data_IF_072290889229
#
_entry.id   IF_072290889229
#
_cell.length_a   1.000
_cell.length_b   1.000
_cell.length_c   1.000
_cell.angle_alpha   90.00
_cell.angle_beta   90.00
_cell.angle_gamma   90.00
#
_symmetry.space_group_name_H-M   'P 1'
#
loop_
_entity.id
_entity.type
_entity.pdbx_description
1 polymer ?
#
# COMPACT_ATOMS: atom_id res chain seq x y z
N UNK A 1 32.39 35.89 -28.75
CA UNK A 1 32.95 34.36 -27.97
C UNK A 1 31.92 33.35 -27.13
N UNK A 2 30.86 33.87 -26.56
CA UNK A 2 29.93 33.22 -25.56
C UNK A 2 29.10 32.05 -27.00
N UNK A 3 28.80 33.04 -28.00
CA UNK A 3 28.02 31.79 -28.92
C UNK A 3 28.93 30.55 -29.28
N UNK A 4 30.04 30.91 -29.28
CA UNK A 4 31.02 29.53 -29.75
C UNK A 4 30.96 28.87 -28.18
N UNK A 5 31.34 29.39 -27.26
CA UNK A 5 31.25 28.73 -26.38
C UNK A 5 29.90 27.71 -25.63
N UNK A 6 28.84 28.25 -25.98
CA UNK A 6 27.82 27.97 -25.93
C UNK A 6 27.41 26.47 -26.96
N UNK A 7 27.37 26.70 -28.05
CA UNK A 7 27.74 25.62 -29.49
C UNK A 7 28.51 24.28 -28.80
N UNK A 8 29.96 24.76 -28.18
CA UNK A 8 30.78 23.73 -27.55
C UNK A 8 30.54 23.16 -26.60
N UNK A 9 29.30 23.64 -25.80
CA UNK A 9 28.74 23.01 -24.53
C UNK A 9 27.96 21.91 -24.90
N UNK A 10 26.99 22.53 -26.14
CA UNK A 10 25.72 21.63 -26.42
C UNK A 10 26.13 20.69 -27.22
N UNK A 11 27.47 20.93 -28.06
CA UNK A 11 27.98 19.57 -29.10
C UNK A 11 29.01 18.71 -27.84
N UNK A 12 29.51 18.84 -26.51
CA UNK A 12 29.34 18.15 -25.44
C UNK A 12 28.15 17.58 -24.89
N UNK A 13 27.45 17.79 -24.33
CA UNK A 13 26.19 17.71 -24.04
C UNK A 13 25.95 16.36 -24.76
N UNK A 14 25.35 16.96 -26.18
CA UNK A 14 24.67 16.18 -27.36
C UNK A 14 26.15 14.58 -26.82
N UNK A 15 27.12 14.51 -27.04
CA UNK A 15 28.20 13.29 -27.36
C UNK A 15 27.75 13.08 -26.21
N UNK A 16 28.02 13.47 -25.15
CA UNK A 16 27.86 12.77 -23.59
C UNK A 16 26.18 11.69 -23.33
N UNK A 17 25.29 12.81 -23.92
CA UNK A 17 23.99 11.97 -24.24
C UNK A 17 24.10 10.47 -25.34
N UNK A 18 24.70 10.90 -26.11
CA UNK A 18 24.85 9.76 -27.23
C UNK A 18 25.76 8.64 -26.47
N UNK A 19 26.64 9.06 -25.63
CA UNK A 19 27.62 7.58 -25.44
C UNK A 19 27.17 7.24 -24.04
N UNK A 20 26.33 8.25 -23.30
CA UNK A 20 25.53 7.90 -22.34
C UNK A 20 24.21 6.63 -22.75
N UNK A 21 23.82 7.16 -23.59
CA UNK A 21 22.20 6.12 -24.58
C UNK A 21 23.13 4.73 -25.15
N UNK A 22 24.44 4.69 -25.68
CA UNK A 22 24.66 3.28 -26.34
C UNK A 22 25.59 2.56 -24.99
N UNK A 23 25.85 3.34 -23.70
CA UNK A 23 27.22 2.52 -22.56
C UNK A 23 25.93 1.99 -21.62
N UNK A 24 24.50 3.05 -21.44
CA UNK A 24 23.95 2.30 -20.20
C UNK A 24 22.41 2.67 -20.55
N UNK A 25 22.10 3.82 -21.55
CA UNK A 25 20.41 3.69 -21.25
C UNK A 25 19.99 2.85 -22.67
N UNK A 26 20.54 2.09 -23.58
CA UNK A 26 19.71 0.88 -24.39
C UNK A 26 19.48 -0.47 -22.92
N UNK A 27 20.78 -0.67 -22.21
CA UNK A 27 20.14 -1.77 -21.03
C UNK A 27 19.27 -0.96 -19.94
N UNK A 28 19.16 -0.38 -19.68
CA UNK A 28 18.20 0.43 -18.82
C UNK A 28 16.76 0.61 -19.50
N UNK A 29 16.85 1.33 -20.30
CA UNK A 29 15.62 1.26 -21.32
C UNK A 29 14.46 0.11 -21.76
N UNK A 30 15.44 -1.13 -22.01
CA UNK A 30 15.20 -2.51 -22.91
C UNK A 30 14.49 -3.05 -21.18
N UNK A 31 15.56 -2.88 -19.88
CA UNK A 31 15.15 -3.45 -18.61
C UNK A 31 13.32 -2.75 -18.04
N UNK A 32 13.18 -1.99 -18.33
CA UNK A 32 12.45 -0.63 -17.86
C UNK A 32 10.89 -0.60 -19.13
N UNK A 33 11.46 -1.15 -20.35
CA UNK A 33 10.31 -1.71 -21.07
C UNK A 33 9.81 -3.35 -20.61
N UNK A 34 10.58 -4.52 -20.11
CA UNK A 34 9.91 -5.67 -19.90
C UNK A 34 9.70 -5.05 -18.47
N UNK A 35 10.10 -4.16 -17.65
CA UNK A 35 9.32 -4.26 -16.72
C UNK A 35 7.66 -3.20 -16.56
N UNK A 36 7.50 -2.61 -17.80
CA UNK A 36 6.94 -1.49 -17.50
C UNK A 36 5.58 -2.14 -17.86
N UNK A 37 4.33 -1.19 -18.08
CA UNK A 37 2.90 -1.01 -18.62
C UNK A 37 3.22 -1.61 -19.59
N UNK A 38 3.98 -0.95 -20.76
CA UNK A 38 3.27 -0.48 -22.01
C UNK A 38 3.61 -2.28 -22.61
N UNK A 39 4.72 -3.14 -22.03
CA UNK A 39 4.29 -4.28 -22.63
C UNK A 39 3.59 -5.40 -21.92
N UNK A 40 2.88 -5.30 -21.45
CA UNK A 40 1.81 -6.33 -20.95
C UNK A 40 0.86 -6.78 -22.24
N UNK A 41 0.85 -6.27 -22.95
CA UNK A 41 0.30 -6.74 -24.47
C UNK A 41 0.89 -7.64 -24.96
N UNK A 42 2.22 -7.30 -24.83
CA UNK A 42 3.12 -7.95 -25.62
C UNK A 42 3.36 -9.18 -25.22
N UNK A 43 4.05 -9.38 -23.80
CA UNK A 43 4.18 -10.72 -22.72
C UNK A 43 2.64 -11.60 -22.59
N UNK A 44 1.56 -10.89 -22.72
CA UNK A 44 0.48 -11.68 -23.13
C UNK A 44 0.22 -11.91 -23.95
N UNK A 45 0.32 -11.71 -25.74
CA UNK A 45 0.45 -12.36 -26.57
C UNK A 45 1.72 -13.80 -26.32
N UNK A 46 2.37 -13.79 -26.08
CA UNK A 46 3.52 -14.78 -25.45
C UNK A 46 3.07 -15.63 -24.64
N UNK A 47 2.10 -15.37 -23.96
CA UNK A 47 1.69 -16.71 -22.90
C UNK A 47 0.96 -17.87 -23.66
N UNK A 48 1.43 -18.94 -23.00
CA UNK A 48 0.87 -20.06 -23.44
C UNK A 48 0.17 -21.10 -22.30
N UNK A 49 -0.94 -20.84 -22.47
CA UNK A 49 -2.07 -21.72 -20.93
C UNK A 49 -2.24 -22.99 -21.38
N UNK A 50 -1.62 -23.47 -22.64
CA UNK A 50 -1.33 -25.07 -22.34
C UNK A 50 -0.69 -25.81 -21.94
N UNK A 51 0.22 -25.22 -21.43
CA UNK A 51 1.54 -25.71 -20.25
C UNK A 51 1.31 -25.88 -18.85
N UNK A 52 0.01 -24.91 -18.74
CA UNK A 52 -0.70 -25.33 -17.04
C UNK A 52 -2.04 -25.52 -17.38
N UNK A 53 -2.52 -26.84 -16.31
CA UNK A 53 -3.97 -27.48 -16.22
C UNK A 53 -4.70 -25.92 -15.64
N UNK A 54 -5.64 -25.17 -16.83
CA UNK A 54 -6.49 -24.44 -15.86
C UNK A 54 -7.38 -24.60 -15.31
N UNK A 55 -7.81 -24.53 -14.16
CA UNK A 55 -8.82 -25.50 -13.34
C UNK A 55 -10.17 -24.39 -13.61
N UNK A 56 -11.07 -25.41 -14.09
CA UNK A 56 -12.38 -24.50 -14.29
C UNK A 56 -13.34 -24.19 -13.31
N UNK A 57 -13.75 -22.75 -13.53
CA UNK A 57 -14.22 -21.92 -11.91
C UNK A 57 -15.48 -23.20 -11.74
N UNK A 58 -15.51 -23.15 -10.09
CA UNK A 58 -16.33 -24.16 -9.52
C UNK A 58 -17.65 -22.90 -8.90
N UNK A 59 -18.42 -23.09 -8.77
CA UNK A 59 -19.60 -22.68 -7.39
C UNK A 59 -19.23 -22.64 -6.23
N UNK A 60 -19.66 -21.65 -5.57
CA UNK A 60 -19.23 -21.33 -3.78
C UNK A 60 -19.93 -22.74 -3.48
N UNK A 61 -19.21 -23.19 -2.84
CA UNK A 61 -20.24 -24.73 -1.99
C UNK A 61 -19.68 -24.03 0.11
N UNK A 62 -21.53 -23.50 -0.29
CA UNK A 62 -21.98 -23.05 1.43
C UNK A 62 -21.82 -23.93 2.62
N UNK A 63 -20.98 -24.19 3.17
CA UNK A 63 -21.02 -24.96 4.22
C UNK A 63 -21.80 -25.04 5.66
N UNK A 64 -22.60 -26.00 5.89
CA UNK A 64 -23.52 -26.21 6.57
C UNK A 64 -22.62 -25.99 8.28
N UNK A 65 -23.21 -25.32 9.39
CA UNK A 65 -22.51 -24.88 10.04
C UNK A 65 -21.83 -26.67 10.89
N UNK A 66 -20.70 -26.64 11.27
CA UNK A 66 -20.73 -28.04 11.86
C UNK A 66 -20.02 -27.76 13.03
N UNK A 67 -20.25 -28.98 14.05
CA UNK A 67 -20.04 -28.73 15.51
C UNK A 67 -18.76 -28.77 15.80
N UNK A 68 -17.82 -29.12 14.67
CA UNK A 68 -16.49 -29.34 14.76
C UNK A 68 -15.76 -27.94 14.27
N UNK A 69 -16.15 -27.18 14.09
CA UNK A 69 -16.00 -25.79 13.30
C UNK A 69 -15.50 -26.29 11.88
N UNK A 70 -16.39 -25.08 10.99
CA UNK A 70 -15.99 -25.16 9.16
C UNK A 70 -14.44 -24.88 9.13
N UNK A 71 -14.22 -25.42 8.03
CA UNK A 71 -12.50 -24.57 7.20
C UNK A 71 -12.82 -23.44 6.39
N UNK A 72 -12.44 -22.60 6.25
CA UNK A 72 -12.57 -21.00 5.89
C UNK A 72 -11.64 -20.82 5.18
N UNK A 73 -11.56 -20.27 3.79
CA UNK A 73 -10.51 -19.76 2.81
C UNK A 73 -10.88 -17.96 2.27
N UNK A 74 -9.99 -17.80 2.60
CA UNK A 74 -9.84 -15.98 2.27
C UNK A 74 -8.77 -15.53 2.53
N UNK A 75 -8.38 -14.24 2.02
CA UNK A 75 -7.48 -13.57 2.01
C UNK A 75 -7.80 -12.25 2.82
N UNK A 76 -6.45 -12.15 3.84
CA UNK A 76 -6.11 -10.87 4.43
C UNK A 76 -5.96 -10.24 4.26
N UNK A 77 -4.71 -9.63 2.96
CA UNK A 77 -3.83 -8.63 2.55
C UNK A 77 -4.45 -8.52 0.89
N UNK A 78 -5.20 -7.89 0.54
CA UNK A 78 -5.47 -7.07 -0.45
C UNK A 78 -5.38 -6.06 -0.55
N UNK A 79 -4.82 -5.30 -1.87
CA UNK A 79 -4.51 -3.90 -2.10
C UNK A 79 -5.61 -3.75 -3.41
N UNK A 80 -5.35 -2.46 -3.55
CA UNK A 80 -6.56 -1.98 -4.55
C UNK A 80 -5.73 -0.66 -5.20
N UNK A 81 -6.46 -0.33 -6.68
CA UNK A 81 -6.02 1.46 -6.94
C UNK A 81 -5.98 2.15 -5.72
N UNK A 82 -6.80 2.24 -4.75
CA UNK A 82 -7.06 3.15 -4.09
C UNK A 82 -5.48 3.58 -2.73
N UNK A 83 -4.74 1.68 -2.78
CA UNK A 83 -3.41 1.88 -2.20
C UNK A 83 -2.31 2.76 -3.03
N UNK A 84 -1.58 3.39 -2.53
CA UNK A 84 -0.54 4.11 -3.07
C UNK A 84 0.37 3.53 -4.08
N UNK A 85 1.01 2.07 -3.56
CA UNK A 85 1.45 1.25 -4.04
C UNK A 85 1.42 0.39 -4.91
N UNK A 86 0.24 -0.15 -4.79
CA UNK A 86 -0.66 -0.88 -6.25
C UNK A 86 -0.70 0.00 -7.08
N UNK A 87 -1.49 1.63 -6.91
CA UNK A 87 -1.42 2.36 -7.65
C UNK A 87 0.11 2.45 -8.55
N UNK A 88 1.00 2.92 -8.01
CA UNK A 88 2.05 2.94 -8.90
C UNK A 88 2.70 2.24 -9.08
N UNK A 89 2.31 0.60 -9.02
CA UNK A 89 2.82 -0.58 -9.70
C UNK A 89 1.60 -0.87 -10.92
N UNK A 90 0.76 -0.26 -10.94
CA UNK A 90 -0.12 -0.08 -12.60
C UNK A 90 -1.17 -0.97 -12.20
N UNK A 91 -1.69 -1.10 -10.27
CA UNK A 91 -3.13 -2.21 -10.10
C UNK A 91 -4.13 -0.50 -10.46
N UNK A 92 -5.54 -1.06 -11.35
CA UNK A 92 -6.50 -0.31 -11.86
C UNK A 92 -8.23 -1.06 -11.21
N UNK A 93 -7.47 -1.90 -10.36
CA UNK A 93 -9.00 -2.63 -9.57
C UNK A 93 -9.19 -1.79 -8.50
N UNK A 94 -10.74 -1.85 -8.37
CA UNK A 94 -11.51 -1.12 -7.46
C UNK A 94 -11.46 -1.90 -6.11
N UNK A 95 -12.01 -1.53 -5.19
CA UNK A 95 -12.26 -1.86 -4.18
C UNK A 95 -13.84 -2.87 -4.47
N UNK A 96 -14.36 -2.51 -5.19
CA UNK A 96 -15.54 -3.17 -5.47
C UNK A 96 -15.66 -4.24 -6.40
N UNK A 97 -14.18 -4.62 -7.08
CA UNK A 97 -14.08 -5.20 -8.13
C UNK A 97 -13.31 -6.20 -7.79
N UNK A 98 -12.45 -5.63 -6.19
CA UNK A 98 -11.64 -7.27 -5.61
C UNK A 98 -12.67 -7.35 -4.80
N UNK A 99 -14.60 -7.16 -4.49
CA UNK A 99 -15.04 -7.90 -3.76
C UNK A 99 -15.61 -8.87 -4.98
N UNK A 100 -15.59 -8.65 -5.69
CA UNK A 100 -16.77 -9.27 -6.52
C UNK A 100 -15.70 -10.44 -7.02
N UNK A 101 -14.45 -10.07 -7.33
CA UNK A 101 -12.92 -11.14 -8.07
C UNK A 101 -13.31 -12.16 -6.30
N UNK A 102 -13.22 -11.51 -5.52
CA UNK A 102 -13.50 -12.73 -4.13
C UNK A 102 -14.92 -13.53 -4.44
N UNK A 103 -15.65 -12.87 -4.68
CA UNK A 103 -17.23 -13.72 -4.84
C UNK A 103 -17.14 -14.66 -6.03
N UNK A 104 -15.85 -14.63 -7.18
CA UNK A 104 -15.56 -16.00 -8.31
C UNK A 104 -16.00 -14.85 -9.11
N UNK A 105 -16.18 -13.71 -9.26
CA UNK A 105 -16.79 -13.09 -10.58
C UNK A 105 -15.39 -12.87 -11.73
N UNK A 106 -14.90 -13.01 -12.95
CA UNK A 106 -13.96 -12.57 -14.10
C UNK A 106 -13.75 -10.84 -13.79
N UNK A 107 -12.45 -10.79 -13.45
CA UNK A 107 -11.83 -8.95 -14.32
C UNK A 107 -10.93 -9.43 -15.13
N UNK A 108 -10.95 -8.44 -15.71
CA UNK A 108 -9.61 -8.21 -17.27
C UNK A 108 -8.66 -7.47 -16.07
N UNK A 109 -7.48 -8.07 -15.94
CA UNK A 109 -6.08 -7.80 -15.36
C UNK A 109 -5.80 -6.56 -16.21
N UNK A 110 -4.84 -5.37 -15.54
CA UNK A 110 -4.75 -4.14 -16.32
C UNK A 110 -3.76 -4.50 -17.50
N UNK A 111 -3.33 -5.89 -17.68
CA UNK A 111 -2.44 -6.52 -19.22
C UNK A 111 -3.39 -6.91 -19.99
N UNK A 112 -4.87 -6.77 -19.95
CA UNK A 112 -5.70 -7.45 -20.74
C UNK A 112 -6.20 -9.20 -20.32
N UNK A 113 -5.37 -9.69 -19.63
CA UNK A 113 -6.10 -11.27 -18.97
C UNK A 113 -6.63 -11.39 -18.61
N UNK A 114 -7.91 -12.47 -18.67
CA UNK A 114 -9.27 -12.49 -17.87
C UNK A 114 -8.52 -13.65 -16.83
N UNK A 115 -8.44 -12.74 -15.64
CA UNK A 115 -8.17 -13.29 -14.17
C UNK A 115 -9.68 -13.84 -13.70
N UNK A 116 -9.71 -15.35 -12.88
CA UNK A 116 -11.00 -15.23 -12.48
C UNK A 116 -10.50 -16.88 -11.08
N UNK A 117 -10.94 -16.71 -9.95
CA UNK A 117 -10.54 -17.95 -8.82
C UNK A 117 -11.42 -18.81 -9.73
N UNK A 118 -10.70 -20.00 -9.17
CA UNK A 118 -10.87 -21.18 -9.76
C UNK A 118 -12.36 -21.51 -8.75
N UNK A 119 -12.21 -21.18 -7.36
CA UNK A 119 -13.34 -21.34 -5.91
C UNK A 119 -13.39 -19.68 -5.63
N UNK A 120 -14.28 -19.29 -5.30
CA UNK A 120 -14.57 -17.68 -4.41
C UNK A 120 -13.97 -18.32 -2.96
N UNK A 121 -13.64 -17.23 -2.55
CA UNK A 121 -13.52 -17.43 -1.12
C UNK A 121 -14.61 -17.16 -0.08
N UNK A 122 -14.29 -17.92 0.67
CA UNK A 122 -15.48 -17.85 1.79
C UNK A 122 -15.21 -16.13 2.98
N UNK A 123 -13.99 -15.46 2.75
CA UNK A 123 -13.91 -14.60 3.36
C UNK A 123 -12.95 -13.92 2.39
N UNK A 124 -13.10 -12.00 2.35
CA UNK A 124 -12.20 -11.40 2.01
C UNK A 124 -11.79 -10.07 3.09
N UNK A 125 -10.56 -9.27 3.57
CA UNK A 125 -10.30 -8.35 3.68
C UNK A 125 -9.31 -7.49 2.52
N UNK A 126 -9.68 -6.13 2.12
CA UNK A 126 -9.30 -5.46 1.44
C UNK A 126 -8.55 -4.30 2.50
N UNK A 127 -7.57 -4.06 2.21
CA UNK A 127 -6.22 -3.45 3.78
C UNK A 127 -5.25 -2.48 2.48
N UNK A 128 -6.24 -1.65 2.40
CA UNK A 128 -5.17 -0.60 1.64
C UNK A 128 -4.20 0.39 2.96
N UNK A 129 -3.34 0.92 1.93
CA UNK A 129 -2.39 1.61 3.09
C UNK A 129 -2.99 2.96 3.52
N UNK A 130 -3.52 3.07 5.25
CA UNK A 130 -4.46 3.98 5.87
C UNK A 130 -3.34 5.24 5.81
N UNK A 131 -2.34 5.45 5.58
CA UNK A 131 -1.48 6.54 5.51
C UNK A 131 -1.74 7.21 4.14
N UNK A 132 -2.63 6.56 3.32
CA UNK A 132 -2.98 7.25 1.46
C UNK A 132 -4.47 7.75 2.01
N UNK A 133 -5.01 7.20 2.97
CA UNK A 133 -6.50 7.56 3.05
C UNK A 133 -6.31 9.47 3.15
N UNK A 134 -7.46 10.09 2.44
CA UNK A 134 -7.02 11.77 2.30
C UNK A 134 -6.18 12.51 1.34
N UNK A 135 -5.35 11.45 0.94
CA UNK A 135 -4.33 12.18 0.10
C UNK A 135 -4.78 12.34 -1.39
N UNK A 136 -5.60 11.09 -1.91
CA UNK A 136 -5.99 10.59 -3.29
C UNK A 136 -7.38 11.86 -3.25
N UNK A 137 -8.61 11.81 -2.47
CA UNK A 137 -9.78 12.41 -2.59
C UNK A 137 -9.63 13.78 -3.19
N UNK A 138 -8.51 14.11 -3.08
CA UNK A 138 -8.26 15.76 -3.45
C UNK A 138 -8.09 15.91 -5.26
N UNK A 139 -7.84 14.46 -5.48
CA UNK A 139 -7.59 14.76 -7.05
C UNK A 139 -8.85 14.69 -7.91
N UNK A 140 -9.75 14.07 -7.28
CA UNK A 140 -11.02 13.54 -7.87
C UNK A 140 -11.78 15.18 -8.38
N UNK A 141 -11.42 15.91 -7.55
CA UNK A 141 -12.35 18.02 -7.77
C UNK A 141 -11.56 18.31 -8.93
N UNK A 142 -12.59 19.34 -9.27
CA UNK A 142 -12.27 19.78 -11.08
C UNK A 142 -11.67 20.78 -10.40
N UNK A 143 -11.48 21.72 -9.38
CA UNK A 143 -11.12 22.86 -8.99
C UNK A 143 -9.30 23.17 -8.06
N UNK A 144 -8.73 21.97 -8.73
CA UNK A 144 -7.30 22.20 -8.40
C UNK A 144 -6.16 23.12 -8.22
N UNK A 145 -5.64 23.56 -7.58
CA UNK A 145 -4.63 24.26 -7.87
C UNK A 145 -3.27 23.53 -9.13
N UNK A 146 -2.72 24.73 -9.45
CA UNK A 146 -1.51 24.14 -10.57
C UNK A 146 -0.55 23.15 -9.53
N UNK A 147 -0.28 23.17 -8.63
CA UNK A 147 0.58 22.21 -7.55
C UNK A 147 0.32 20.80 -7.40
N UNK A 148 -1.45 21.27 -7.18
CA UNK A 148 -2.59 20.00 -6.60
C UNK A 148 -2.52 18.94 -7.82
N UNK A 149 -2.69 20.14 -9.16
CA UNK A 149 -2.97 19.10 -10.57
C UNK A 149 -1.35 18.15 -10.66
N UNK A 150 -0.63 18.49 -10.02
CA UNK A 150 1.13 18.32 -10.22
C UNK A 150 1.31 17.04 -9.42
N UNK A 151 0.91 17.32 -8.43
CA UNK A 151 0.67 15.91 -7.52
C UNK A 151 0.07 14.84 -7.52
N UNK A 152 -1.19 15.27 -8.10
CA UNK A 152 -2.16 14.33 -8.45
C UNK A 152 -1.68 13.64 -9.54
N UNK A 153 -1.40 14.37 -10.57
CA UNK A 153 -0.73 13.77 -11.59
C UNK A 153 0.62 12.29 -11.18
N UNK A 154 1.45 12.82 -10.15
CA UNK A 154 2.29 12.11 -9.90
C UNK A 154 2.07 10.94 -8.66
N UNK A 155 0.65 11.28 -8.29
CA UNK A 155 0.21 9.97 -7.63
C UNK A 155 -0.68 9.45 -8.13
N UNK A 156 -1.71 10.09 -9.24
CA UNK A 156 -2.41 9.07 -10.09
C UNK A 156 -1.43 8.46 -11.22
N UNK A 157 -0.36 8.56 -11.69
CA UNK A 157 0.04 7.73 -12.78
C UNK A 157 1.18 6.51 -12.06
N UNK A 158 0.30 5.44 -12.92
CA UNK A 158 1.58 4.49 -12.50
C UNK A 158 3.04 5.01 -13.33
N UNK A 159 4.07 5.12 -12.28
CA UNK A 159 5.24 5.48 -12.54
C UNK A 159 6.10 4.96 -11.88
N UNK A 160 7.17 3.70 -12.20
CA UNK A 160 8.03 3.10 -10.60
C UNK A 160 9.07 4.19 -10.19
N UNK A 161 9.37 5.04 -11.59
CA UNK A 161 10.73 5.96 -11.30
C UNK A 161 10.06 7.46 -9.86
N UNK A 162 8.31 7.27 -10.11
CA UNK A 162 7.32 8.12 -9.56
C UNK A 162 7.51 7.61 -8.15
N UNK A 163 7.38 5.89 -7.81
CA UNK A 163 7.29 5.25 -6.83
C UNK A 163 8.68 5.34 -6.22
N UNK A 164 10.18 5.28 -6.68
CA UNK A 164 10.94 5.52 -6.30
C UNK A 164 11.00 6.94 -5.25
N UNK A 165 10.46 7.71 -6.17
CA UNK A 165 10.83 9.52 -5.62
C UNK A 165 9.67 9.51 -4.26
N UNK A 166 8.90 9.04 -4.48
CA UNK A 166 7.60 9.32 -3.46
C UNK A 166 8.29 8.61 -2.55
N UNK A 167 8.80 6.95 -2.37
CA UNK A 167 9.90 6.48 -1.15
C UNK A 167 10.83 7.34 -0.73
N UNK A 168 11.76 7.97 -1.17
CA UNK A 168 12.46 9.10 -0.61
C UNK A 168 11.69 10.64 0.39
N UNK A 169 10.88 10.68 -0.20
CA UNK A 169 9.90 11.96 -0.33
C UNK A 169 8.49 11.84 0.97
N UNK A 170 8.58 10.53 1.31
CA UNK A 170 7.59 10.16 2.10
C UNK A 170 7.95 8.83 2.73
N UNK A 171 9.13 9.14 3.61
CA UNK A 171 9.27 8.44 4.42
C UNK A 171 8.63 8.65 5.67
N UNK A 172 7.37 8.03 5.91
CA UNK A 172 6.51 7.94 6.88
C UNK A 172 6.80 8.09 8.52
N UNK A 173 8.15 7.51 8.82
CA UNK A 173 9.00 7.57 9.93
C UNK A 173 10.27 8.35 9.75
N UNK A 174 10.85 9.25 10.93
CA UNK A 174 12.29 10.09 11.04
C UNK A 174 12.72 9.22 11.80
N UNK A 175 14.28 8.23 11.40
CA UNK A 175 15.05 7.67 12.32
C UNK A 175 16.14 8.92 12.78
N UNK A 176 16.49 9.22 13.73
CA UNK A 176 17.55 10.00 14.05
C UNK A 176 18.43 9.83 14.99
N UNK A 177 18.84 8.53 14.58
CA UNK A 177 19.69 7.92 14.95
C UNK A 177 21.13 7.50 14.00
N UNK A 178 22.05 7.72 14.62
CA UNK A 178 23.52 7.32 13.84
C UNK A 178 24.02 6.00 14.58
N UNK A 179 23.64 5.10 13.74
CA UNK A 179 24.10 3.41 13.94
C UNK A 179 25.46 4.09 14.12
N UNK A 180 25.65 3.05 15.95
CA UNK A 180 26.79 2.81 16.11
C UNK A 180 28.09 1.69 15.17
N UNK A 181 28.81 2.27 14.59
CA UNK A 181 29.88 1.12 13.72
C UNK A 181 30.44 0.39 14.29
N UNK A 182 30.95 0.67 16.05
CA UNK A 182 31.34 -0.22 16.47
C UNK A 182 30.88 -1.46 17.10
N UNK A 183 29.34 -1.14 17.10
CA UNK A 183 28.44 -2.23 17.56
C UNK A 183 28.64 -3.62 17.25
N UNK A 184 28.35 -4.48 18.56
CA UNK A 184 28.78 -6.32 17.92
C UNK A 184 27.84 -6.44 17.06
N UNK A 185 27.88 -6.66 16.13
CA UNK A 185 27.28 -8.17 15.22
C UNK A 185 25.78 -8.47 16.23
N UNK A 186 24.87 -8.49 15.30
CA UNK A 186 23.75 -9.03 16.15
C UNK A 186 23.24 -8.83 17.29
N UNK A 187 23.45 -7.28 17.90
CA UNK A 187 23.04 -6.99 19.21
C UNK A 187 22.24 -5.39 18.37
N UNK A 188 20.89 -5.69 18.71
CA UNK A 188 19.53 -4.61 19.03
C UNK A 188 20.15 -3.16 19.01
N UNK A 189 20.32 -2.38 18.50
CA UNK A 189 20.06 -0.59 18.74
C UNK A 189 18.83 -0.04 18.93
N UNK A 190 18.85 0.25 19.49
CA UNK A 190 17.46 1.05 20.07
C UNK A 190 17.07 2.62 19.27
N UNK A 191 16.40 2.51 18.51
CA UNK A 191 16.53 3.42 17.52
C UNK A 191 15.25 4.33 18.10
N UNK A 192 15.12 5.39 18.37
CA UNK A 192 13.80 6.68 18.71
C UNK A 192 13.28 6.59 17.09
N UNK A 193 12.21 6.48 16.90
CA UNK A 193 11.43 6.65 15.53
C UNK A 193 10.45 7.38 15.75
N UNK A 194 10.15 8.63 14.97
CA UNK A 194 8.42 9.30 14.99
C UNK A 194 7.93 9.31 14.10
N UNK A 195 6.86 9.41 13.84
CA UNK A 195 5.85 10.10 12.76
C UNK A 195 5.97 11.10 12.46
N UNK A 196 5.98 11.34 11.09
CA UNK A 196 6.33 12.29 10.59
C UNK A 196 4.95 13.66 10.32
N UNK A 197 3.97 13.04 10.59
CA UNK A 197 2.75 13.91 10.17
C UNK A 197 2.23 13.33 8.73
N UNK A 198 1.09 13.97 8.92
CA UNK A 198 0.25 14.24 7.72
C UNK A 198 0.76 14.93 6.54
N UNK A 199 1.33 16.44 6.96
CA UNK A 199 1.91 17.30 6.43
C UNK A 199 2.79 16.47 5.23
N UNK A 200 3.42 15.58 6.50
CA UNK A 200 5.03 15.01 5.23
C UNK A 200 4.43 14.97 3.44
N UNK A 201 2.80 14.07 3.49
CA UNK A 201 2.37 14.48 2.30
C UNK A 201 2.30 16.24 1.21
N UNK A 202 3.14 16.11 0.26
CA UNK A 202 2.59 17.25 -0.24
C UNK A 202 1.57 17.82 -0.44
N UNK A 203 1.01 16.87 -0.89
CA UNK A 203 -0.93 17.44 -1.18
C UNK A 203 -1.31 17.88 -0.16
N UNK A 204 -1.18 17.58 1.28
CA UNK A 204 -1.29 17.69 2.44
C UNK A 204 -0.65 19.17 2.89
N UNK A 205 0.45 19.08 3.40
CA UNK A 205 1.60 20.08 3.85
C UNK A 205 1.18 21.28 2.72
N UNK A 206 0.81 21.49 1.76
CA UNK A 206 1.18 22.44 0.85
C UNK A 206 0.03 22.65 -0.01
N UNK A 207 -1.01 21.86 -0.09
CA UNK A 207 -2.18 21.86 -0.86
C UNK A 207 -3.07 22.98 0.08
N UNK A 208 -4.04 23.09 -0.55
CA UNK A 208 -5.48 24.14 -0.22
C UNK A 208 -6.31 23.08 0.75
N UNK A 209 -6.47 23.35 1.94
CA UNK A 209 -7.18 23.22 3.51
C UNK A 209 -6.24 22.48 3.86
N UNK A 210 -4.93 22.14 3.68
CA UNK A 210 -3.82 21.86 4.21
C UNK A 210 -4.13 20.31 5.23
N UNK A 211 -3.36 19.96 6.15
CA UNK A 211 -3.94 18.60 6.99
C UNK A 211 -5.09 18.94 7.42
N UNK A 212 -5.94 19.51 7.62
CA UNK A 212 -7.32 19.78 8.07
C UNK A 212 -8.47 19.12 7.46
N UNK A 213 -7.92 19.34 6.13
CA UNK A 213 -8.50 18.78 4.48
C UNK A 213 -8.14 17.26 4.27
N UNK A 214 -7.11 16.66 4.90
CA UNK A 214 -6.75 15.36 4.37
C UNK A 214 -7.29 14.82 5.77
N UNK A 215 -7.10 15.07 7.00
CA UNK A 215 -7.78 14.75 8.03
C UNK A 215 -9.27 14.18 7.41
N UNK A 216 -10.08 15.30 7.44
CA UNK A 216 -11.23 15.05 6.97
C UNK A 216 -11.93 13.79 5.75
N UNK A 217 -10.93 14.38 4.64
CA UNK A 217 -10.74 12.94 3.86
C UNK A 217 -10.94 11.91 4.37
N UNK A 218 -9.58 11.75 4.97
CA UNK A 218 -9.08 10.48 5.60
C UNK A 218 -10.37 9.78 6.08
N UNK A 219 -11.21 10.59 6.94
CA UNK A 219 -12.64 9.60 7.47
C UNK A 219 -13.43 9.59 6.59
N UNK A 220 -13.90 10.36 5.68
CA UNK A 220 -14.46 9.74 4.66
C UNK A 220 -14.19 8.75 3.72
N UNK A 221 -12.96 8.69 3.22
CA UNK A 221 -12.44 7.68 2.47
C UNK A 221 -12.91 6.11 3.98
N UNK A 222 -12.40 5.76 4.99
CA UNK A 222 -12.21 5.41 6.22
C UNK A 222 -13.77 4.93 6.04
N UNK A 223 -14.51 5.61 6.30
CA UNK A 223 -16.43 5.65 6.26
C UNK A 223 -16.90 4.86 4.86
N UNK A 224 -15.86 4.82 3.74
CA UNK A 224 -16.39 4.56 2.77
C UNK A 224 -15.93 3.13 2.70
N UNK A 225 -14.98 2.92 3.26
CA UNK A 225 -14.73 1.39 3.52
C UNK A 225 -15.22 0.66 3.88
N UNK A 226 -15.86 0.99 4.67
CA UNK A 226 -16.85 0.43 6.36
C UNK A 226 -18.07 0.09 5.51
N UNK A 227 -18.83 1.27 4.75
CA UNK A 227 -19.90 1.25 4.05
C UNK A 227 -19.76 0.30 2.66
N UNK A 228 -18.39 -0.17 2.43
CA UNK A 228 -18.02 -0.63 1.11
C UNK A 228 -18.34 -2.38 1.95
N UNK A 229 -17.68 -2.54 2.59
CA UNK A 229 -17.21 -4.01 3.40
C UNK A 229 -19.09 -4.07 3.72
N UNK A 230 -19.48 -3.32 4.31
CA UNK A 230 -20.79 -3.96 5.05
C UNK A 230 -21.77 -4.36 3.95
N UNK A 231 -21.86 -3.45 2.57
CA UNK A 231 -22.61 -3.62 1.67
C UNK A 231 -22.55 -4.59 0.81
N UNK A 232 -21.14 -5.25 0.99
CA UNK A 232 -20.27 -6.52 0.19
C UNK A 232 -20.55 -8.06 1.41
N UNK A 233 -20.87 -7.64 2.06
CA UNK A 233 -21.01 -8.76 3.34
C UNK A 233 -22.52 -9.64 2.77
N UNK A 234 -22.40 -10.84 3.13
CA UNK A 234 -23.45 -11.96 2.54
C UNK A 234 -23.22 -12.65 3.55
N UNK A 235 -24.35 -12.53 5.16
CA UNK A 235 -23.51 -13.40 5.99
C UNK A 235 -24.08 -14.64 5.84
N UNK A 236 -23.61 -15.65 6.43
CA UNK A 236 -23.36 -17.49 5.97
C UNK A 236 -23.06 -18.01 4.38
N UNK A 237 -22.89 -17.02 3.63
CA UNK A 237 -22.33 -17.35 2.74
C UNK A 237 -21.01 -16.59 2.15
N UNK A 238 -20.29 -15.59 2.38
CA UNK A 238 -19.40 -14.55 2.09
C UNK A 238 -19.49 -13.57 3.07
N UNK A 239 -17.87 -13.47 4.28
CA UNK A 239 -17.83 -12.26 4.86
C UNK A 239 -16.39 -11.85 4.57
N UNK A 240 -17.31 -10.32 4.65
CA UNK A 240 -16.32 -8.59 4.32
C UNK A 240 -15.79 -8.84 5.34
N UNK A 241 -14.63 -8.11 5.75
CA UNK A 241 -14.17 -7.02 7.18
C UNK A 241 -14.07 -5.91 6.56
N UNK A 242 -14.58 -4.98 7.00
CA UNK A 242 -13.95 -3.17 7.03
C UNK A 242 -12.33 -3.62 7.83
N UNK A 243 -11.98 -2.94 6.97
CA UNK A 243 -9.96 -3.27 7.50
C UNK A 243 -9.50 -2.15 6.85
N UNK A 244 -7.64 -2.05 6.97
CA UNK A 244 -6.82 -1.38 6.52
C UNK A 244 -5.47 -1.72 6.54
N UNK A 245 -5.00 -1.29 6.30
CA UNK A 245 -3.05 -2.00 6.64
C UNK A 245 -2.34 -0.49 6.80
N UNK A 246 -1.74 -0.83 7.94
CA UNK A 246 -1.01 0.33 8.92
C UNK A 246 0.55 0.06 8.62
N UNK A 247 1.09 0.60 8.24
CA UNK A 247 2.20 0.72 7.43
C UNK A 247 3.47 1.74 8.11
N UNK A 248 4.17 1.40 9.00
CA UNK A 248 5.71 2.35 9.41
C UNK A 248 6.59 1.44 9.29
N UNK A 249 7.19 2.50 8.05
CA UNK A 249 8.66 2.48 7.43
C UNK A 249 9.59 1.79 8.41
N UNK A 250 10.74 1.81 8.08
CA UNK A 250 11.82 1.36 8.61
C UNK A 250 12.99 1.94 7.61
N UNK A 251 14.10 2.22 7.90
CA UNK A 251 15.12 2.78 7.49
C UNK A 251 15.96 2.07 5.99
N UNK A 252 16.23 2.32 4.97
CA UNK A 252 17.25 1.24 4.07
C UNK A 252 15.70 0.04 2.89
N UNK A 253 14.44 0.36 2.69
CA UNK A 253 13.49 -0.39 2.82
C UNK A 253 12.40 -1.33 3.79
N UNK A 254 13.29 -1.24 4.89
CA UNK A 254 12.17 -2.35 5.83
C UNK A 254 10.72 -1.75 6.56
N UNK A 255 10.00 -2.55 6.64
CA UNK A 255 8.65 -2.65 6.99
C UNK A 255 8.59 -3.27 8.17
N UNK A 256 7.31 -2.78 8.59
CA UNK A 256 6.47 -3.50 9.61
C UNK A 256 5.09 -3.67 9.44
N UNK A 257 4.56 -3.54 8.92
CA UNK A 257 3.45 -3.82 8.29
C UNK A 257 2.48 -4.75 9.14
N UNK A 258 0.87 -4.11 9.35
CA UNK A 258 -0.02 -5.12 9.54
C UNK A 258 -1.34 -4.62 9.45
N UNK A 259 -2.60 -5.55 8.65
CA UNK A 259 -3.33 -5.48 8.53
C UNK A 259 -4.21 -5.35 10.06
N UNK A 260 -5.27 -4.44 9.60
CA UNK A 260 -6.00 -4.03 11.24
C UNK A 260 -7.78 -4.42 10.34
N UNK A 261 -8.69 -6.03 11.02
CA UNK A 261 -9.82 -6.46 10.78
C UNK A 261 -10.56 -5.72 11.86
N UNK A 262 -11.61 -5.09 11.36
CA UNK A 262 -12.37 -5.27 12.51
C UNK A 262 -13.88 -5.70 12.66
N UNK A 263 -14.83 -6.37 13.48
CA UNK A 263 -15.87 -7.58 13.51
C UNK A 263 -16.84 -6.39 14.55
N UNK A 264 -18.03 -6.74 14.16
CA UNK A 264 -18.75 -5.76 14.87
C UNK A 264 -19.65 -4.81 14.19
N UNK A 265 -20.03 -3.57 15.19
CA UNK A 265 -20.48 -2.66 15.36
C UNK A 265 -19.82 -1.62 15.86
N UNK A 266 -20.36 -0.30 15.47
CA UNK A 266 -19.28 1.33 16.47
C UNK A 266 -18.18 1.10 16.05
N UNK A 267 -17.79 0.86 14.59
CA UNK A 267 -15.92 1.34 14.46
C UNK A 267 -15.65 2.52 14.77
N UNK A 268 -14.05 3.10 14.54
CA UNK A 268 -13.58 3.93 14.98
C UNK A 268 -13.99 4.84 13.43
N UNK A 269 -14.39 5.95 13.77
CA UNK A 269 -14.63 7.18 12.48
C UNK A 269 -12.73 7.46 11.98
N UNK A 270 -11.73 7.56 12.61
CA UNK A 270 -10.49 7.22 11.84
C UNK A 270 -9.87 6.11 12.02
N UNK A 271 -9.04 5.76 10.58
CA UNK A 271 -8.45 4.45 10.61
C UNK A 271 -6.88 5.51 11.03
N UNK A 272 -6.46 4.66 11.87
CA UNK A 272 -5.33 4.87 12.85
C UNK A 272 -4.09 4.76 11.90
N UNK A 273 -3.05 5.50 11.29
CA UNK A 273 -2.35 5.11 10.39
C UNK A 273 -0.63 5.26 11.21
N UNK A 274 0.17 4.68 10.44
CA UNK A 274 1.89 5.40 10.79
C UNK A 274 2.04 6.92 11.03
N UNK A 275 0.99 7.69 10.48
CA UNK A 275 1.10 9.11 10.32
C UNK A 275 0.98 9.81 11.97
N UNK A 276 -0.23 9.18 12.33
CA UNK A 276 -0.71 9.43 14.03
C UNK A 276 0.00 8.77 14.98
N UNK A 277 0.25 7.44 14.58
CA UNK A 277 1.32 6.65 15.74
C UNK A 277 2.48 5.78 14.88
N UNK A 278 3.49 6.21 16.11
CA UNK A 278 4.36 5.43 15.61
C UNK A 278 4.63 3.65 15.71
N UNK A 279 4.69 3.50 16.77
CA UNK A 279 4.48 1.64 16.61
C UNK A 279 3.23 1.00 16.88
N UNK A 280 3.41 -0.14 17.26
CA UNK A 280 2.16 -1.24 17.12
C UNK A 280 1.62 -1.12 18.63
N UNK A 281 2.38 -0.72 19.49
CA UNK A 281 1.90 -0.15 20.84
C UNK A 281 0.89 0.94 20.76
N UNK A 282 1.42 2.36 20.56
CA UNK A 282 0.47 3.18 20.33
C UNK A 282 -0.79 2.78 19.79
N UNK A 283 -0.91 1.97 18.44
CA UNK A 283 -1.74 1.45 17.61
C UNK A 283 -2.90 0.56 18.21
N UNK A 284 -2.48 -0.06 19.10
CA UNK A 284 -3.02 -0.98 19.71
C UNK A 284 -3.84 -0.17 21.12
N UNK A 285 -3.05 0.74 21.68
CA UNK A 285 -3.83 1.38 22.69
C UNK A 285 -4.76 2.12 22.00
N UNK A 286 -4.40 2.92 20.59
CA UNK A 286 -5.50 3.77 20.37
C UNK A 286 -6.50 2.70 19.99
N UNK A 287 -6.94 1.78 18.73
CA UNK A 287 -7.82 0.86 18.71
C UNK A 287 -8.24 0.47 19.92
N UNK A 288 -7.88 0.12 21.07
CA UNK A 288 -8.32 -0.25 22.40
C UNK A 288 -9.56 0.92 23.06
N UNK A 289 -9.15 2.24 22.75
CA UNK A 289 -9.29 3.18 22.82
C UNK A 289 -10.83 3.92 22.41
N UNK A 290 -10.70 3.42 20.90
CA UNK A 290 -11.73 3.77 20.47
C UNK A 290 -12.43 2.78 19.78
N UNK A 291 -12.33 1.38 19.70
CA UNK A 291 -12.82 0.35 19.25
C UNK A 291 -13.53 -0.48 20.32
N UNK A 292 -14.86 0.07 20.79
CA UNK A 292 -15.24 0.06 22.08
C UNK A 292 -16.63 -0.94 21.57
N UNK A 293 -17.86 -1.04 23.02
CA UNK A 293 -19.07 -1.55 23.07
C UNK A 293 -18.84 -3.06 22.05
N UNK A 294 -19.57 -2.56 20.67
CA UNK A 294 -20.01 -3.80 19.71
C UNK A 294 -18.43 -4.06 18.96
N UNK A 295 -17.57 -2.84 19.22
CA UNK A 295 -16.46 -3.28 18.29
C UNK A 295 -15.28 -4.23 18.47
N UNK A 296 -14.80 -5.27 17.90
CA UNK A 296 -13.61 -6.09 18.06
C UNK A 296 -13.01 -6.04 16.90
N UNK A 297 -11.57 -5.95 17.24
CA UNK A 297 -10.39 -5.81 16.33
C UNK A 297 -9.51 -6.93 16.46
N UNK A 298 -8.70 -7.36 14.83
CA UNK A 298 -7.77 -7.97 14.95
C UNK A 298 -6.58 -7.46 14.39
N UNK A 299 -5.22 -7.52 14.60
CA UNK A 299 -4.30 -6.76 13.89
C UNK A 299 -3.32 -8.02 13.66
N UNK A 300 -2.80 -8.17 12.42
CA UNK A 300 -1.90 -9.02 11.78
C UNK A 300 -0.79 -8.80 11.16
N UNK A 301 0.23 -8.70 11.65
CA UNK A 301 1.81 -8.77 10.84
C UNK A 301 2.06 -9.56 9.71
N UNK A 302 2.27 -8.86 8.42
CA UNK A 302 2.85 -9.47 7.76
C UNK A 302 4.09 -9.15 7.05
N UNK A 303 4.59 -9.88 6.30
CA UNK A 303 5.82 -9.58 5.23
C UNK A 303 7.10 -9.53 6.46
N UNK A 304 6.82 -10.11 7.29
CA UNK A 304 7.91 -9.64 8.57
C UNK A 304 9.62 -10.00 7.87
N UNK A 305 9.70 -11.16 6.72
CA UNK A 305 10.84 -10.45 6.00
C UNK A 305 11.54 -9.70 5.59
N UNK A 306 10.64 -8.68 5.88
CA UNK A 306 11.39 -7.29 6.03
C UNK A 306 11.59 -6.52 6.86
N UNK A 307 11.19 -6.69 7.80
CA UNK A 307 11.45 -6.14 9.25
C UNK A 307 12.98 -6.34 9.59
N UNK A 308 14.31 -6.87 9.13
CA UNK A 308 15.39 -7.49 9.39
C UNK A 308 15.45 -7.96 10.44
N UNK A 309 14.44 -8.95 11.11
CA UNK A 309 13.83 -9.68 12.22
C UNK A 309 13.41 -8.86 13.40
N UNK A 310 13.16 -7.22 13.49
CA UNK A 310 12.57 -6.89 14.38
C UNK A 310 11.04 -7.46 15.01
N UNK A 311 10.50 -7.73 13.48
CA UNK A 311 8.72 -9.01 13.78
C UNK A 311 9.00 -9.17 14.53
N UNK A 312 10.39 -10.01 15.66
CA UNK A 312 10.17 -10.78 16.50
C UNK A 312 11.13 -10.49 17.14
N UNK A 313 11.53 -9.07 17.31
CA UNK A 313 12.59 -8.96 18.44
C UNK A 313 11.35 -8.32 19.83
N UNK A 314 12.46 -8.67 21.36
CA UNK A 314 11.79 -8.29 22.14
C UNK A 314 11.53 -6.47 22.61
N UNK A 315 12.05 -5.52 21.49
CA UNK A 315 12.33 -4.65 21.13
C UNK A 315 10.81 -4.25 20.74
N UNK A 316 10.03 -2.89 20.36
CA UNK A 316 9.36 -2.08 19.48
C UNK A 316 10.38 -1.28 18.91
N UNK A 317 10.15 -1.31 17.43
CA UNK A 317 10.81 -0.64 16.45
C UNK A 317 11.60 0.35 16.88
N UNK A 318 11.05 1.56 17.48
CA UNK A 318 11.33 2.53 18.01
C UNK A 318 12.17 2.81 19.49
N UNK A 319 12.46 1.37 19.72
CA UNK A 319 13.58 1.22 20.78
C UNK A 319 12.92 1.05 21.61
N UNK A 320 11.88 0.74 22.39
CA UNK A 320 11.06 0.59 23.84
C UNK A 320 10.89 -0.78 23.39
N UNK A 321 11.20 -1.65 24.50
CA UNK A 321 10.84 -3.00 25.02
C UNK A 321 9.23 -3.62 25.32
N UNK A 322 9.08 -4.40 24.92
CA UNK A 322 7.52 -5.05 25.18
C UNK A 322 7.63 -5.43 26.48
N UNK A 323 6.33 -4.71 27.38
CA UNK A 323 6.18 -5.06 28.80
C UNK A 323 4.90 -5.75 29.01
N UNK A 324 4.83 -6.58 30.53
CA UNK A 324 3.54 -7.29 30.30
C UNK A 324 2.35 -5.63 30.65
N UNK A 325 2.35 -5.33 30.86
CA UNK A 325 1.69 -3.87 31.20
C UNK A 325 1.51 -3.40 30.01
N UNK A 326 1.88 -3.40 28.85
CA UNK A 326 1.69 -2.68 27.37
C UNK A 326 0.66 -3.79 26.52
#
# INVERSE_FOLDING_TARGET
>A
MIRKIFLGAIGLIAVAAIVGWFTFGQSTYKRMQRVGADNLAADYALQDDSRVPKPEPQPRVIQTRNSLNNVYWGDTHVHTHESFDAKLMGTTVTVEDAYRFAKGEALLSTGGETMQLARPLDFVAITDHAEGFGVSTRCDETDLTWFESINCYLLETPNPMAFLLLRTIVSFTKSDVEKNPDAPAGVYQPEVRTAKGRDSWPICGRGEGGVLRCEQDARSDWARYIALADAENDPGTFTTFAAYEYSPTLPDAGKMHRNILFNGSDLPEFAISSLEVSNAIDLWRGLEETCTGKCDFLTIPHNMNKSWGLAYSRYTYDGGEYGEDE
#
